data_IF_223672802765
#
_entry.id   IF_223672802765
#
_cell.length_a   1.000
_cell.length_b   1.000
_cell.length_c   1.000
_cell.angle_alpha   90.00
_cell.angle_beta   90.00
_cell.angle_gamma   90.00
#
_symmetry.space_group_name_H-M   'P 1'
#
loop_
_entity.id
_entity.type
_entity.pdbx_description
1 polymer ?
#
# COMPACT_ATOMS: atom_id res chain seq x y z
N UNK A 1 -9.15 6.67 -12.06
CA UNK A 1 -9.36 7.10 -10.79
C UNK A 1 -8.17 7.98 -9.97
N UNK A 2 -8.80 8.70 -8.96
CA UNK A 2 -8.17 9.53 -8.24
C UNK A 2 -7.25 9.79 -7.31
N UNK A 3 -5.77 8.66 -7.37
CA UNK A 3 -5.13 8.58 -6.38
C UNK A 3 -5.01 9.08 -4.90
N UNK A 4 -5.31 10.33 -5.05
CA UNK A 4 -5.46 11.15 -3.91
C UNK A 4 -7.21 11.24 -3.01
N UNK A 5 -7.86 11.21 -4.16
CA UNK A 5 -9.24 11.10 -2.99
C UNK A 5 -9.19 9.34 -2.28
N UNK A 6 -8.39 8.33 -3.46
CA UNK A 6 -8.76 7.11 -2.67
C UNK A 6 -8.06 6.71 -1.76
N UNK A 7 -6.38 7.69 -1.36
CA UNK A 7 -5.96 8.06 -0.54
C UNK A 7 -6.46 8.52 0.80
N UNK A 8 -7.05 9.48 0.70
CA UNK A 8 -7.84 10.32 1.56
C UNK A 8 -9.52 9.43 2.40
N UNK A 9 -9.54 8.64 1.43
CA UNK A 9 -10.79 7.35 1.41
C UNK A 9 -10.00 7.09 2.82
N UNK A 10 -8.97 5.63 2.45
CA UNK A 10 -8.17 5.35 3.24
C UNK A 10 -7.41 5.82 4.52
N UNK A 11 -7.31 6.99 4.68
CA UNK A 11 -6.62 8.01 5.66
C UNK A 11 -8.42 8.09 6.72
N UNK A 12 -9.11 8.09 6.02
CA UNK A 12 -10.31 8.31 6.80
C UNK A 12 -10.67 7.14 7.74
N UNK A 13 -10.82 5.60 6.68
CA UNK A 13 -11.15 4.63 7.05
C UNK A 13 -10.49 3.95 7.91
N UNK A 14 -9.22 3.94 8.31
CA UNK A 14 -8.08 3.70 9.27
C UNK A 14 -7.40 4.57 9.67
N UNK A 15 -8.16 5.51 10.05
CA UNK A 15 -7.57 6.93 10.94
C UNK A 15 -6.06 7.27 10.87
N UNK A 16 -5.45 7.26 9.80
CA UNK A 16 -3.93 7.32 9.89
C UNK A 16 -3.34 8.91 10.37
N UNK A 17 -2.73 9.01 10.73
CA UNK A 17 -2.55 10.83 11.43
C UNK A 17 -2.36 11.38 10.21
N UNK A 18 -1.37 11.13 8.94
CA UNK A 18 -1.19 11.74 7.87
C UNK A 18 -0.77 10.65 6.89
N UNK A 19 -1.19 10.77 5.48
CA UNK A 19 -0.95 9.66 4.47
C UNK A 19 -0.51 10.55 3.40
N UNK A 20 0.50 10.41 2.67
CA UNK A 20 0.77 11.16 1.34
C UNK A 20 1.19 10.55 0.06
N UNK A 21 0.81 11.14 -0.66
CA UNK A 21 0.91 10.58 -2.06
C UNK A 21 2.69 11.32 -2.80
N UNK A 22 3.67 10.47 -3.20
CA UNK A 22 4.36 10.93 -4.14
C UNK A 22 4.77 10.08 -5.23
N UNK A 23 4.17 10.55 -6.64
CA UNK A 23 4.62 9.88 -8.23
C UNK A 23 5.85 9.57 -8.50
N UNK A 24 6.50 8.61 -8.82
CA UNK A 24 7.98 8.84 -9.21
C UNK A 24 7.60 9.45 -10.56
N UNK A 25 8.70 10.31 -10.94
CA UNK A 25 8.60 11.33 -12.30
C UNK A 25 8.91 10.32 -13.80
N UNK A 26 9.32 8.84 -13.40
CA UNK A 26 10.56 7.89 -13.93
C UNK A 26 9.50 6.68 -14.04
N UNK A 27 8.82 6.23 -13.62
CA UNK A 27 8.29 4.93 -12.54
C UNK A 27 7.23 4.36 -12.92
N UNK A 28 6.63 3.30 -13.35
CA UNK A 28 5.02 2.55 -13.31
C UNK A 28 4.77 2.43 -11.85
N UNK A 29 5.52 2.90 -10.67
CA UNK A 29 5.57 2.77 -9.11
C UNK A 29 4.85 4.21 -8.61
N UNK A 30 4.10 4.06 -7.94
CA UNK A 30 4.50 5.16 -6.70
C UNK A 30 4.79 4.98 -5.43
N UNK A 31 4.82 5.98 -4.17
CA UNK A 31 4.97 5.52 -2.92
C UNK A 31 4.03 6.06 -2.18
N UNK A 32 3.99 5.55 -1.50
CA UNK A 32 2.60 6.20 -0.22
C UNK A 32 3.33 6.13 0.92
N UNK A 33 3.39 6.73 1.65
CA UNK A 33 4.09 7.36 2.88
C UNK A 33 2.71 7.10 4.13
N UNK A 34 2.21 6.70 4.87
CA UNK A 34 1.59 6.55 5.90
C UNK A 34 1.89 6.53 7.74
N UNK A 35 1.25 7.04 7.98
CA UNK A 35 1.85 7.69 9.20
C UNK A 35 0.81 6.91 10.55
N UNK A 36 1.15 6.03 11.11
CA UNK A 36 0.71 4.96 11.68
C UNK A 36 0.04 5.49 13.19
N UNK A 37 -0.66 4.95 14.05
CA UNK A 37 -0.52 5.33 15.57
C UNK A 37 -0.28 3.47 16.32
N UNK A 38 -0.36 4.02 17.46
CA UNK A 38 0.49 2.83 17.84
C UNK A 38 -0.57 1.45 17.86
N UNK A 39 -1.76 1.45 17.91
CA UNK A 39 -2.72 0.85 17.43
C UNK A 39 -2.03 -0.41 16.18
N UNK A 40 -2.50 0.85 15.37
CA UNK A 40 -1.95 0.23 13.47
C UNK A 40 -0.48 -0.83 13.58
N UNK A 41 0.64 -0.36 14.61
CA UNK A 41 1.91 -0.89 14.12
C UNK A 41 1.88 -2.15 14.77
N UNK A 42 1.01 -2.61 16.02
CA UNK A 42 0.67 -3.59 16.49
C UNK A 42 0.31 -4.66 15.60
N UNK A 43 -1.18 -4.28 14.80
CA UNK A 43 -1.85 -5.22 14.28
C UNK A 43 -0.69 -5.19 12.64
N UNK A 44 -0.01 -4.23 12.26
CA UNK A 44 0.48 -4.47 11.10
C UNK A 44 1.61 -5.62 11.52
N UNK A 45 2.44 -5.49 12.66
CA UNK A 45 3.40 -5.85 12.93
C UNK A 45 2.90 -7.77 13.15
N UNK A 46 1.63 -7.93 13.63
CA UNK A 46 1.47 -9.51 13.20
C UNK A 46 1.23 -10.04 12.30
N UNK A 47 0.64 -9.14 11.11
CA UNK A 47 0.85 -9.35 9.23
C UNK A 47 2.31 -9.20 8.84
N UNK A 48 3.33 -8.77 9.61
CA UNK A 48 5.14 -9.11 8.64
C UNK A 48 5.37 -9.78 8.58
N UNK A 49 5.29 -11.81 8.91
CA UNK A 49 5.41 -11.90 8.41
C UNK A 49 4.60 -12.66 7.30
N UNK A 50 3.49 -12.39 7.02
CA UNK A 50 2.88 -12.48 5.85
C UNK A 50 3.15 -11.72 4.59
N UNK A 51 3.44 -10.77 4.87
CA UNK A 51 3.81 -9.81 3.69
C UNK A 51 3.94 -10.13 2.48
N UNK A 52 5.20 -11.12 2.14
CA UNK A 52 4.95 -11.82 0.48
C UNK A 52 4.07 -12.14 -0.16
N UNK A 53 3.21 -13.32 1.24
CA UNK A 53 2.20 -13.61 0.45
C UNK A 53 1.11 -12.89 0.17
N UNK A 54 0.76 -11.26 1.45
CA UNK A 54 -0.75 -10.80 1.14
C UNK A 54 -0.01 -10.05 -0.44
N UNK A 55 1.13 -9.45 -0.41
CA UNK A 55 1.63 -8.82 -1.37
C UNK A 55 1.28 -9.72 -2.97
N UNK A 56 1.71 -10.79 -2.79
CA UNK A 56 1.07 -11.87 -4.14
C UNK A 56 -0.11 -12.06 -4.38
N UNK A 57 -0.83 -12.05 -3.56
CA UNK A 57 -2.54 -12.35 -3.18
C UNK A 57 -3.20 -10.96 -3.96
N UNK A 58 -2.49 -9.44 -3.34
CA UNK A 58 -2.98 -8.83 -4.01
C UNK A 58 -2.84 -8.61 -5.73
N UNK A 59 -1.51 -8.90 -6.03
CA UNK A 59 -1.08 -8.81 -7.46
C UNK A 59 -1.84 -9.79 -8.28
N UNK A 60 -2.21 -10.80 -7.66
CA UNK A 60 -2.92 -12.05 -8.36
C UNK A 60 -4.63 -11.08 -8.35
N UNK A 61 -5.23 -11.01 -7.72
CA UNK A 61 -6.47 -10.24 -7.58
C UNK A 61 -6.51 -8.52 -8.85
N UNK A 62 -5.33 -8.33 -8.54
CA UNK A 62 -5.31 -7.07 -9.56
C UNK A 62 -5.26 -7.53 -10.87
N UNK A 63 -4.20 -7.96 -11.32
CA UNK A 63 -3.78 -9.01 -12.12
C UNK A 63 -5.05 -9.68 -13.54
N UNK A 64 -6.07 -9.72 -12.42
CA UNK A 64 -6.87 -10.61 -13.24
C UNK A 64 -8.03 -9.36 -13.69
N UNK A 65 -8.64 -8.25 -12.53
CA UNK A 65 -9.69 -6.68 -13.14
C UNK A 65 -8.18 -5.96 -13.78
N UNK A 66 -7.32 -5.51 -13.57
CA UNK A 66 -6.43 -4.62 -14.51
C UNK A 66 -5.45 -5.25 -14.88
N UNK A 67 -5.07 -4.59 -16.59
CA UNK A 67 -4.42 -5.14 -17.25
C UNK A 67 -3.05 -4.13 -17.73
N UNK A 68 -3.38 -2.91 -16.78
CA UNK A 68 -2.68 -1.99 -16.79
C UNK A 68 -0.84 -2.14 -16.17
N UNK A 69 -1.01 -3.44 -15.39
CA UNK A 69 0.42 -3.79 -14.94
C UNK A 69 0.15 -5.15 -14.96
N UNK A 70 1.66 -5.87 -15.56
CA UNK A 70 1.79 -7.27 -15.44
C UNK A 70 1.97 -7.61 -13.93
N UNK A 71 1.63 -8.94 -13.53
CA UNK A 71 2.15 -9.71 -12.36
C UNK A 71 3.22 -9.47 -11.65
N UNK A 72 3.99 -9.21 -12.74
CA UNK A 72 6.03 -9.28 -12.56
C UNK A 72 5.90 -7.34 -11.81
N UNK A 73 5.57 -6.79 -12.38
CA UNK A 73 6.03 -5.70 -11.86
C UNK A 73 4.85 -5.13 -10.57
N UNK A 74 3.28 -5.74 -10.45
CA UNK A 74 2.98 -5.55 -8.91
C UNK A 74 3.26 -6.33 -8.05
N UNK A 75 4.38 -7.67 -7.96
CA UNK A 75 5.10 -8.05 -7.32
C UNK A 75 6.62 -7.61 -7.04
N UNK A 76 6.91 -6.24 -7.58
CA UNK A 76 7.90 -5.71 -7.28
C UNK A 76 7.53 -4.73 -5.96
N UNK A 77 6.52 -4.34 -5.46
CA UNK A 77 5.54 -4.00 -4.24
C UNK A 77 6.72 -3.53 -2.99
N UNK A 78 7.00 -2.92 -2.54
CA UNK A 78 7.83 -2.99 -1.04
C UNK A 78 7.25 -1.81 -0.34
N UNK A 79 7.40 -2.77 1.09
CA UNK A 79 7.06 -2.21 1.86
C UNK A 79 7.97 -1.91 2.78
N UNK A 80 8.46 -1.08 3.53
CA UNK A 80 9.29 -0.43 3.82
C UNK A 80 8.78 0.54 5.61
N UNK A 81 9.15 0.00 6.82
CA UNK A 81 8.64 0.66 7.93
C UNK A 81 10.12 2.06 7.63
N UNK A 82 10.33 3.50 8.51
CA UNK A 82 11.22 4.09 8.95
C UNK A 82 10.48 4.84 9.96
N UNK A 83 11.48 4.93 11.04
CA UNK A 83 11.38 5.76 12.18
C UNK A 83 10.25 5.21 13.03
N UNK A 84 9.45 5.68 13.77
CA UNK A 84 8.69 4.41 14.83
C UNK A 84 7.32 4.72 14.43
N UNK A 85 6.89 5.13 13.36
CA UNK A 85 5.36 5.04 13.15
C UNK A 85 5.25 5.43 11.59
N UNK A 86 6.11 5.72 10.82
CA UNK A 86 5.96 5.58 8.95
C UNK A 86 5.99 4.48 8.40
N UNK A 87 4.92 3.87 7.95
CA UNK A 87 4.84 3.06 6.50
C UNK A 87 5.60 3.42 5.61
N UNK A 88 6.42 3.47 4.62
CA UNK A 88 6.43 3.50 3.19
C UNK A 88 5.84 2.15 2.45
N UNK A 89 4.94 2.57 1.54
CA UNK A 89 4.28 1.85 0.45
C UNK A 89 5.07 2.34 -1.08
N UNK A 90 6.17 1.08 -1.61
CA UNK A 90 6.38 1.39 -3.15
C UNK A 90 5.24 0.58 -4.13
N UNK A 91 4.34 0.82 -4.77
CA UNK A 91 3.43 0.06 -5.45
C UNK A 91 3.15 0.58 -6.72
N UNK A 92 2.58 -0.04 -7.93
CA UNK A 92 1.74 0.07 -8.96
C UNK A 92 0.18 1.12 -8.32
N UNK A 93 -0.23 2.17 -8.83
CA UNK A 93 -1.20 2.81 -8.38
C UNK A 93 -2.51 1.44 -8.60
N UNK A 94 -2.77 0.38 -9.34
CA UNK A 94 -4.24 -0.35 -8.97
C UNK A 94 -3.67 -1.21 -7.90
N UNK A 95 -2.92 -1.41 -6.99
CA UNK A 95 -2.61 -1.83 -5.49
C UNK A 95 -3.09 -1.21 -4.47
N UNK A 96 -2.74 -0.18 -4.39
CA UNK A 96 -2.67 1.21 -3.52
C UNK A 96 -3.95 0.56 -2.50
N UNK A 97 -5.44 0.45 -3.21
CA UNK A 97 -6.39 0.23 -2.54
C UNK A 97 -6.07 -1.33 -1.76
N UNK A 98 -6.53 -2.44 -2.54
CA UNK A 98 -6.59 -3.31 -2.08
C UNK A 98 -5.14 -3.93 -1.00
N UNK A 99 -4.41 -3.44 -1.13
CA UNK A 99 -2.74 -3.71 -0.37
C UNK A 99 -3.35 -2.65 0.66
N UNK A 100 -3.49 -1.37 1.10
CA UNK A 100 -3.43 -0.96 2.22
C UNK A 100 -5.00 -1.45 3.27
N UNK A 101 -6.28 -1.84 2.29
CA UNK A 101 -7.09 -2.77 2.97
C UNK A 101 -6.80 -3.91 3.70
N UNK A 102 -6.22 -4.69 2.83
CA UNK A 102 -5.79 -6.03 3.28
C UNK A 102 -4.33 -6.27 4.60
N UNK A 103 -3.90 -4.89 4.50
CA UNK A 103 -3.06 -4.73 5.61
C UNK A 103 -3.85 -3.88 6.70
N UNK A 104 -4.59 -3.47 6.90
CA UNK A 104 -5.37 -2.56 8.10
C UNK A 104 -6.49 -3.02 8.25
N UNK A 105 -7.27 -3.83 7.37
CA UNK A 105 -8.91 -4.66 7.75
C UNK A 105 -8.47 -5.89 8.41
#
# INVERSE_FOLDING_TARGET
MDLNQQLRDLSRKYSFENACLKTEEQGPHLEVCLQLREEHIESFLEKAGQLNSIVESCANMVSIFDDSASKEVLMQTTLRCAGRDRLYIRTSPSMVKILIETLFD
#
